data_IF_298274251576
#
_entry.id   IF_298274251576
#
_cell.length_a   1.000
_cell.length_b   1.000
_cell.length_c   1.000
_cell.angle_alpha   90.00
_cell.angle_beta   90.00
_cell.angle_gamma   90.00
#
_symmetry.space_group_name_H-M   'P 1'
#
loop_
_entity.id
_entity.type
_entity.pdbx_description
1 polymer ?
#
# COMPACT_ATOMS: atom_id res chain seq x y z
N UNK A 1 -29.20 32.32 -68.83
CA UNK A 1 -29.70 32.03 -66.81
C UNK A 1 -29.42 30.41 -66.73
N UNK A 2 -28.16 29.91 -66.71
CA UNK A 2 -27.79 28.99 -66.05
C UNK A 2 -27.14 29.15 -64.38
N UNK A 3 -28.24 28.49 -63.28
CA UNK A 3 -27.35 28.78 -62.24
C UNK A 3 -26.33 27.47 -61.81
N UNK A 4 -25.08 28.17 -61.40
CA UNK A 4 -24.02 27.73 -60.69
C UNK A 4 -25.00 27.29 -59.13
N UNK A 5 -24.61 26.00 -59.06
CA UNK A 5 -24.83 25.11 -57.62
C UNK A 5 -23.44 25.11 -57.21
N UNK A 6 -23.33 25.74 -55.62
CA UNK A 6 -22.06 25.64 -55.34
C UNK A 6 -21.85 24.21 -54.76
N UNK A 7 -20.73 23.97 -54.75
CA UNK A 7 -19.92 22.62 -54.55
C UNK A 7 -20.20 22.54 -52.93
N UNK A 8 -20.15 20.99 -52.62
CA UNK A 8 -20.70 20.41 -51.33
C UNK A 8 -19.45 20.57 -50.75
N UNK A 9 -19.76 21.45 -49.20
CA UNK A 9 -18.68 21.62 -48.16
C UNK A 9 -18.16 20.02 -47.75
N UNK A 10 -17.03 19.33 -48.02
CA UNK A 10 -16.62 18.19 -47.55
C UNK A 10 -16.19 18.39 -45.92
N UNK A 11 -17.16 18.17 -45.27
CA UNK A 11 -16.92 18.03 -43.71
C UNK A 11 -16.30 16.94 -42.87
N UNK A 12 -14.84 17.38 -42.88
CA UNK A 12 -14.15 16.60 -42.37
C UNK A 12 -14.50 16.08 -40.64
N UNK A 13 -14.89 15.37 -40.32
CA UNK A 13 -15.02 14.97 -39.07
C UNK A 13 -13.51 14.27 -38.38
N UNK A 14 -13.14 15.15 -37.59
CA UNK A 14 -11.35 14.14 -37.40
C UNK A 14 -11.92 13.33 -36.02
N UNK A 15 -12.20 12.04 -36.17
CA UNK A 15 -12.07 11.40 -34.59
C UNK A 15 -11.22 10.79 -34.14
N UNK A 16 -10.51 11.46 -33.50
CA UNK A 16 -9.21 11.10 -32.33
C UNK A 16 -9.48 9.92 -31.64
N UNK A 17 -9.11 8.11 -33.09
CA UNK A 17 -9.10 7.51 -32.16
C UNK A 17 -7.71 6.93 -32.11
N UNK A 18 -7.24 6.96 -29.92
CA UNK A 18 -6.15 6.67 -29.97
C UNK A 18 -6.15 4.91 -29.58
N UNK A 19 -4.76 4.14 -30.58
CA UNK A 19 -5.27 2.53 -30.58
C UNK A 19 -3.59 2.40 -29.29
N UNK A 20 -4.23 1.76 -28.59
CA UNK A 20 -3.13 1.04 -27.47
C UNK A 20 -3.17 -0.55 -27.76
N UNK A 21 -2.07 -1.05 -28.03
CA UNK A 21 -1.35 -2.64 -28.16
C UNK A 21 -0.45 -2.37 -26.74
N UNK A 22 -0.89 -3.73 -26.03
CA UNK A 22 0.06 -4.14 -24.63
C UNK A 22 0.66 -5.72 -25.20
N UNK A 23 1.97 -5.63 -25.26
CA UNK A 23 2.67 -6.93 -25.28
C UNK A 23 2.77 -7.66 -23.89
N UNK A 24 3.28 -9.08 -23.60
CA UNK A 24 3.34 -9.44 -22.48
C UNK A 24 4.73 -9.27 -21.85
N UNK A 25 5.69 -8.29 -22.26
CA UNK A 25 6.42 -7.96 -21.43
C UNK A 25 6.37 -6.72 -20.48
N UNK A 26 4.72 -6.23 -21.40
CA UNK A 26 4.80 -4.46 -20.53
C UNK A 26 4.83 -3.85 -21.22
N UNK A 27 5.40 -3.91 -22.82
CA UNK A 27 5.72 -3.06 -23.65
C UNK A 27 4.10 -2.20 -24.08
N UNK A 28 4.27 -1.22 -24.50
CA UNK A 28 2.67 -0.94 -24.92
C UNK A 28 3.39 0.27 -26.49
N UNK A 29 2.12 0.72 -27.28
CA UNK A 29 2.20 0.84 -28.25
C UNK A 29 1.46 1.68 -28.35
N UNK A 30 1.26 3.72 -28.13
CA UNK A 30 0.07 4.70 -28.49
C UNK A 30 0.63 5.37 -30.03
N UNK A 31 -0.47 4.57 -31.09
CA UNK A 31 -0.98 5.06 -32.01
C UNK A 31 0.73 4.94 -32.87
N UNK A 32 1.07 3.00 -32.71
CA UNK A 32 2.20 2.34 -33.40
C UNK A 32 3.41 3.22 -32.51
N UNK A 33 3.58 4.36 -31.68
CA UNK A 33 4.85 4.50 -31.21
C UNK A 33 4.99 3.93 -30.10
N UNK A 34 5.91 2.98 -29.89
CA UNK A 34 6.56 2.03 -28.81
C UNK A 34 6.91 3.37 -27.48
N UNK A 35 5.94 2.74 -26.60
CA UNK A 35 6.43 3.34 -24.65
C UNK A 35 7.00 1.92 -23.87
N UNK A 36 8.12 2.43 -23.86
CA UNK A 36 8.86 1.07 -22.42
C UNK A 36 8.09 1.37 -21.01
N UNK A 37 7.72 0.14 -20.56
CA UNK A 37 7.00 0.27 -19.48
C UNK A 37 7.64 0.70 -18.09
N UNK A 38 6.77 1.89 -17.83
CA UNK A 38 7.37 3.12 -16.23
C UNK A 38 7.06 2.15 -15.51
N UNK A 39 7.51 1.59 -14.85
CA UNK A 39 6.97 0.87 -13.78
C UNK A 39 7.66 2.24 -12.12
N UNK A 40 6.63 2.59 -11.73
CA UNK A 40 6.47 3.73 -10.61
C UNK A 40 6.48 2.58 -9.29
N UNK A 41 7.91 2.62 -8.59
CA UNK A 41 7.95 1.69 -7.30
C UNK A 41 7.53 2.78 -5.93
N UNK A 42 6.72 2.96 -5.96
CA UNK A 42 5.87 4.12 -4.96
C UNK A 42 6.04 3.10 -3.72
N UNK A 43 6.42 3.56 -2.61
CA UNK A 43 6.48 2.79 -1.35
C UNK A 43 5.37 2.95 -0.95
N UNK A 44 4.27 2.32 -0.66
CA UNK A 44 2.77 2.22 -0.31
C UNK A 44 2.85 2.34 1.33
N UNK A 45 2.23 2.84 2.25
CA UNK A 45 2.24 2.70 3.76
C UNK A 45 1.67 1.66 3.57
N UNK A 46 1.89 1.22 4.94
CA UNK A 46 1.44 0.13 5.86
C UNK A 46 -0.26 0.38 5.94
N UNK A 47 -0.49 1.66 6.23
CA UNK A 47 -1.81 2.64 6.57
C UNK A 47 -2.88 1.90 5.05
N UNK A 48 -2.13 2.46 4.58
CA UNK A 48 -2.68 2.11 3.08
C UNK A 48 -2.71 0.62 2.39
N UNK A 49 -1.67 0.43 2.46
CA UNK A 49 -2.33 -1.58 2.49
C UNK A 49 -3.55 -1.88 3.36
N UNK A 50 -3.24 -1.59 4.55
CA UNK A 50 -4.69 -2.05 5.29
C UNK A 50 -6.14 -1.60 4.85
N UNK A 51 -5.95 -0.08 5.07
CA UNK A 51 -7.18 0.58 4.62
C UNK A 51 -7.60 -0.34 3.07
N UNK A 52 -7.17 -0.61 2.18
CA UNK A 52 -7.17 -1.11 1.05
C UNK A 52 -8.02 -2.26 1.56
N UNK A 53 -6.99 -3.43 2.19
CA UNK A 53 -7.86 -4.97 2.44
C UNK A 53 -8.81 -4.60 3.26
N UNK A 54 -9.04 -3.70 4.45
CA UNK A 54 -10.74 -3.66 4.83
C UNK A 54 -11.58 -3.11 4.06
N UNK A 55 -10.99 -2.00 3.22
CA UNK A 55 -12.40 -1.68 1.88
C UNK A 55 -12.78 -2.94 0.62
N UNK A 56 -11.22 -3.80 0.16
CA UNK A 56 -11.79 -4.15 -0.93
C UNK A 56 -11.77 -5.55 -1.04
N UNK A 57 -11.50 -6.27 0.17
CA UNK A 57 -11.70 -7.50 0.57
C UNK A 57 -12.82 -8.24 1.73
N UNK A 58 -12.93 -9.33 1.67
CA UNK A 58 -14.05 -9.79 2.70
C UNK A 58 -13.32 -10.45 3.62
N UNK A 59 -11.96 -10.80 2.88
CA UNK A 59 -11.06 -11.68 4.10
C UNK A 59 -10.48 -11.54 5.67
N UNK A 60 -11.02 -12.31 6.48
CA UNK A 60 -10.55 -12.67 7.84
C UNK A 60 -8.66 -11.58 7.86
N UNK A 61 -8.48 -10.73 8.07
CA UNK A 61 -7.41 -10.09 8.18
C UNK A 61 -6.74 -10.77 9.49
N UNK A 62 -6.20 -11.87 9.58
CA UNK A 62 -4.73 -12.50 10.75
C UNK A 62 -3.90 -11.89 11.23
N UNK A 63 -3.75 -11.28 12.45
CA UNK A 63 -2.46 -10.30 12.93
C UNK A 63 -2.27 -11.13 14.09
N UNK A 64 -0.98 -11.69 14.18
CA UNK A 64 -0.51 -12.56 15.13
C UNK A 64 0.29 -11.27 15.98
N UNK A 65 0.28 -11.45 17.35
CA UNK A 65 0.88 -10.68 18.11
C UNK A 65 2.22 -10.90 18.28
N UNK A 66 3.39 -9.81 17.84
CA UNK A 66 4.59 -9.59 18.07
C UNK A 66 4.81 -8.78 18.98
N UNK A 67 6.08 -8.16 19.24
CA UNK A 67 6.44 -7.55 20.85
C UNK A 67 7.90 -7.21 20.79
N UNK A 68 8.74 -7.27 19.65
CA UNK A 68 10.36 -6.99 19.75
C UNK A 68 10.59 -7.23 18.08
N UNK A 69 11.99 -6.93 17.32
CA UNK A 69 12.18 -7.18 16.17
C UNK A 69 12.41 -8.94 15.75
N UNK A 70 12.46 -9.85 16.82
CA UNK A 70 12.69 -11.42 16.58
C UNK A 70 11.25 -11.76 16.29
N UNK A 71 10.10 -11.64 17.09
CA UNK A 71 8.92 -12.49 17.23
C UNK A 71 8.06 -11.35 15.28
N UNK A 72 8.46 -9.88 15.00
CA UNK A 72 8.26 -9.69 13.86
C UNK A 72 8.63 -10.32 12.85
N UNK A 73 10.32 -10.72 12.89
CA UNK A 73 10.79 -10.89 11.68
C UNK A 73 10.50 -12.62 12.02
N UNK A 74 10.57 -13.29 12.66
CA UNK A 74 9.13 -14.43 12.71
C UNK A 74 8.06 -14.68 11.47
N UNK A 75 6.89 -13.83 11.91
CA UNK A 75 5.95 -13.28 11.38
C UNK A 75 5.77 -12.94 9.53
N UNK A 76 7.06 -11.83 9.45
CA UNK A 76 6.92 -11.79 8.40
C UNK A 76 7.37 -12.84 7.57
N UNK A 77 8.43 -13.77 7.90
CA UNK A 77 8.88 -14.83 7.32
C UNK A 77 7.91 -16.01 7.30
N UNK A 78 6.84 -16.15 8.19
CA UNK A 78 5.65 -17.17 8.03
C UNK A 78 4.65 -16.37 6.72
N UNK A 79 5.18 -15.27 6.68
CA UNK A 79 4.28 -15.03 5.24
C UNK A 79 2.64 -13.87 5.82
N UNK A 80 2.62 -14.01 7.04
CA UNK A 80 1.32 -13.13 7.74
C UNK A 80 1.33 -11.88 6.69
N UNK A 81 -0.08 -11.43 6.93
CA UNK A 81 -0.60 -10.77 5.66
C UNK A 81 -0.61 -8.76 6.26
N UNK A 82 -0.18 -8.92 7.78
CA UNK A 82 -0.66 -7.81 8.67
C UNK A 82 -0.28 -8.63 10.24
N UNK A 83 0.42 -7.98 10.96
CA UNK A 83 0.93 -7.75 12.12
C UNK A 83 0.10 -6.98 13.39
N UNK A 84 0.19 -7.44 15.09
CA UNK A 84 -0.37 -6.75 15.84
C UNK A 84 0.93 -6.81 17.00
N UNK A 85 1.40 -5.22 16.64
CA UNK A 85 1.91 -5.14 18.30
C UNK A 85 1.56 -4.84 19.25
N UNK A 86 1.80 -5.85 20.56
CA UNK A 86 1.03 -5.69 21.94
C UNK A 86 1.38 -5.01 22.61
N UNK A 87 0.74 -3.82 23.69
CA UNK A 87 1.43 -2.76 24.22
C UNK A 87 1.68 -3.91 25.77
N UNK A 88 1.21 -4.56 25.93
CA UNK A 88 1.64 -6.05 27.37
C UNK A 88 3.52 -6.66 26.97
N UNK A 89 3.13 -7.08 25.65
CA UNK A 89 4.25 -7.77 25.13
C UNK A 89 5.69 -6.33 25.20
N UNK A 90 5.17 -5.64 24.94
CA UNK A 90 6.19 -4.61 24.61
C UNK A 90 6.52 -3.83 26.26
N UNK A 91 5.72 -4.22 27.21
CA UNK A 91 6.62 -3.61 28.24
C UNK A 91 7.03 -4.71 29.05
N UNK A 92 6.67 -6.04 28.68
CA UNK A 92 7.46 -7.07 29.19
C UNK A 92 9.15 -7.26 28.66
N UNK A 93 8.97 -7.15 27.02
CA UNK A 93 10.45 -7.11 26.33
C UNK A 93 11.03 -5.57 26.65
N UNK A 94 10.82 -4.79 26.41
CA UNK A 94 11.65 -3.47 27.01
C UNK A 94 11.62 -2.87 27.96
N UNK A 95 10.87 -3.65 28.99
CA UNK A 95 11.07 -2.77 30.28
C UNK A 95 11.43 -3.85 31.37
N UNK A 96 11.07 -4.98 31.16
CA UNK A 96 10.83 -6.26 32.19
C UNK A 96 9.82 -6.50 33.07
N UNK A 97 8.60 -5.25 33.18
CA UNK A 97 7.94 -5.27 33.52
C UNK A 97 6.40 -5.47 33.17
N UNK A 98 5.42 -6.03 34.14
CA UNK A 98 3.73 -6.41 33.62
C UNK A 98 3.12 -5.17 33.46
N UNK A 99 1.91 -5.49 32.44
CA UNK A 99 1.23 -4.75 31.93
C UNK A 99 0.04 -3.86 32.58
N UNK A 100 1.09 -2.68 33.37
CA UNK A 100 0.39 -2.07 34.06
C UNK A 100 0.16 -0.12 33.78
N UNK A 101 0.52 -0.09 32.49
CA UNK A 101 0.29 1.03 31.97
C UNK A 101 1.68 1.75 32.07
N UNK A 102 2.63 1.32 32.42
CA UNK A 102 3.98 1.59 32.37
C UNK A 102 4.75 2.01 31.43
N UNK A 103 4.79 1.52 30.19
CA UNK A 103 4.86 1.78 29.00
C UNK A 103 4.61 3.06 28.48
N UNK A 104 5.50 4.25 28.28
CA UNK A 104 4.85 5.37 28.16
C UNK A 104 4.87 5.87 26.12
N UNK A 105 4.40 6.86 25.63
CA UNK A 105 4.69 7.07 23.98
C UNK A 105 5.56 6.50 23.63
N UNK A 106 6.85 7.16 24.41
CA UNK A 106 8.28 6.60 23.86
C UNK A 106 8.72 5.39 23.62
N UNK A 107 8.27 4.50 24.95
CA UNK A 107 8.68 2.78 24.50
C UNK A 107 7.76 2.48 23.34
N UNK A 108 6.56 2.78 23.20
CA UNK A 108 5.43 2.29 22.25
C UNK A 108 5.61 3.08 21.05
N UNK A 109 6.09 4.20 20.77
CA UNK A 109 6.40 4.81 19.36
C UNK A 109 7.36 3.84 19.06
N UNK A 110 8.80 4.11 19.80
CA UNK A 110 10.04 3.50 19.34
C UNK A 110 9.67 2.24 19.15
N UNK A 111 9.10 1.16 19.76
CA UNK A 111 9.09 -0.22 19.32
C UNK A 111 8.21 0.05 18.02
N UNK A 112 7.19 0.71 17.83
CA UNK A 112 6.10 0.37 16.90
C UNK A 112 6.94 0.55 15.63
N UNK A 113 7.70 1.70 15.19
CA UNK A 113 8.28 2.76 14.53
C UNK A 113 9.52 1.54 14.14
N UNK A 114 10.40 0.60 14.92
CA UNK A 114 10.87 -0.56 14.56
C UNK A 114 10.28 -1.14 14.03
N UNK A 115 9.30 -1.91 14.15
CA UNK A 115 8.71 -3.05 14.17
C UNK A 115 8.05 -2.74 12.70
N UNK A 116 7.45 -1.68 12.44
CA UNK A 116 6.83 -1.15 11.16
C UNK A 116 7.91 -1.33 9.80
N UNK A 117 9.08 -1.13 10.30
CA UNK A 117 10.35 -0.36 9.22
C UNK A 117 10.91 -1.64 8.81
N UNK A 118 11.12 -3.04 9.39
CA UNK A 118 11.78 -4.08 9.40
C UNK A 118 12.11 -4.81 8.14
N UNK A 119 10.67 -4.61 7.23
CA UNK A 119 10.54 -4.51 5.70
C UNK A 119 9.82 -3.70 5.23
N UNK A 120 10.38 -2.73 4.54
CA UNK A 120 9.51 -1.14 3.90
C UNK A 120 8.69 -2.07 3.03
N UNK A 121 8.44 -2.97 2.37
CA UNK A 121 8.10 -3.32 1.43
C UNK A 121 6.65 -4.51 2.31
N UNK A 122 6.73 -4.92 3.53
CA UNK A 122 6.16 -5.55 3.98
C UNK A 122 4.78 -5.87 4.70
N UNK A 123 4.13 -6.39 5.95
CA UNK A 123 3.22 -6.38 5.70
C UNK A 123 2.54 -5.16 6.63
N UNK A 124 1.68 -4.78 6.96
CA UNK A 124 1.04 -3.65 7.77
C UNK A 124 1.08 -3.96 9.13
N UNK A 125 1.39 -2.54 9.88
CA UNK A 125 1.18 -3.21 11.84
C UNK A 125 0.21 -2.24 12.02
N UNK A 126 -1.07 -3.14 12.91
CA UNK A 126 -1.51 -2.86 13.89
C UNK A 126 -0.96 -2.39 15.20
N UNK A 127 -1.08 -1.09 15.78
CA UNK A 127 0.12 -1.37 16.95
C UNK A 127 -0.98 -0.44 18.41
N UNK A 128 -0.94 -1.40 19.84
CA UNK A 128 -1.50 -0.87 21.21
C UNK A 128 -1.06 0.61 20.73
N UNK A 129 -2.00 1.78 21.38
CA UNK A 129 -1.95 2.72 21.89
C UNK A 129 -1.98 3.37 23.29
N UNK A 130 -2.32 1.93 23.95
CA UNK A 130 -2.89 2.29 25.19
C UNK A 130 -4.63 3.15 25.31
N UNK A 131 -4.26 4.41 26.31
CA UNK A 131 -5.28 5.49 26.03
C UNK A 131 -4.68 6.71 25.58
N UNK A 132 -3.48 6.44 24.50
CA UNK A 132 -3.35 7.79 23.99
C UNK A 132 -1.90 8.68 24.66
N UNK A 133 -2.13 8.05 25.77
CA UNK A 133 -0.98 8.95 26.84
C UNK A 133 -1.13 10.47 27.28
N UNK A 134 -2.07 10.89 27.45
CA UNK A 134 -2.47 12.22 27.88
C UNK A 134 -3.57 11.91 28.32
#
# INVERSE_FOLDING_TARGET
MKVDTPDSASTISMTNTITITVEQDGIYEVNGARQDPVINLQMVTGSSKLRKQLRDSDELIICPGVYDGLSARIAINMGFKAMYMTGAGTTASRLGHADLGLAHLYDMRTNAEMIANLDPYGPPLIADMDHGYG
#
